data_IF_170752514335
#
_entry.id   IF_170752514335
#
_cell.length_a   1.000
_cell.length_b   1.000
_cell.length_c   1.000
_cell.angle_alpha   90.00
_cell.angle_beta   90.00
_cell.angle_gamma   90.00
#
_symmetry.space_group_name_H-M   'P 1'
#
loop_
_entity.id
_entity.type
_entity.pdbx_description
1 polymer ?
#
# COMPACT_ATOMS: atom_id res chain seq x y z
N UNK A 1 67.45 -15.31 53.35
CA UNK A 1 66.61 -14.58 53.51
C UNK A 1 66.51 -13.91 51.25
N UNK A 2 67.19 -14.69 50.54
CA UNK A 2 67.25 -14.09 49.32
C UNK A 2 67.26 -15.06 48.15
N UNK A 3 66.84 -16.21 48.68
CA UNK A 3 66.28 -17.34 47.61
C UNK A 3 64.84 -17.62 47.56
N UNK A 4 64.60 -17.01 48.96
CA UNK A 4 62.48 -17.58 48.80
C UNK A 4 61.61 -16.33 47.91
N UNK A 5 62.29 -14.73 48.41
CA UNK A 5 61.81 -13.73 47.32
C UNK A 5 62.31 -13.86 45.67
N UNK A 6 63.05 -14.73 44.84
CA UNK A 6 63.53 -15.02 43.90
C UNK A 6 62.23 -16.21 43.78
N UNK A 7 61.90 -16.77 44.46
CA UNK A 7 60.97 -18.17 44.22
C UNK A 7 59.20 -17.39 44.02
N UNK A 8 59.54 -16.75 44.56
CA UNK A 8 57.84 -15.80 45.17
C UNK A 8 57.56 -14.72 43.93
N UNK A 9 58.90 -13.89 43.41
CA UNK A 9 58.64 -13.19 42.32
C UNK A 9 58.65 -13.81 40.35
N UNK A 10 59.55 -15.05 40.78
CA UNK A 10 58.87 -16.08 39.95
C UNK A 10 57.82 -16.83 39.67
N UNK A 11 56.88 -16.83 40.85
CA UNK A 11 55.34 -17.45 40.62
C UNK A 11 54.54 -16.34 40.50
N UNK A 12 54.87 -15.22 40.49
CA UNK A 12 53.88 -14.33 40.73
C UNK A 12 54.11 -13.56 38.85
N UNK A 13 55.64 -14.02 38.43
CA UNK A 13 55.01 -12.73 36.74
C UNK A 13 54.41 -14.21 36.21
N UNK A 14 54.48 -15.39 36.41
CA UNK A 14 53.69 -16.43 35.81
C UNK A 14 51.91 -16.30 35.76
N UNK A 15 51.66 -15.78 37.20
CA UNK A 15 50.11 -15.43 36.75
C UNK A 15 49.71 -14.10 35.64
N UNK A 16 50.72 -13.31 35.45
CA UNK A 16 50.54 -12.11 34.40
C UNK A 16 50.25 -12.46 32.72
N UNK A 17 50.45 -13.89 32.65
CA UNK A 17 50.49 -14.25 31.49
C UNK A 17 49.35 -14.85 30.45
N UNK A 18 48.40 -14.47 32.04
CA UNK A 18 46.94 -15.54 31.44
C UNK A 18 45.88 -14.77 31.11
N UNK A 19 46.07 -13.13 30.85
CA UNK A 19 45.24 -12.77 29.83
C UNK A 19 45.59 -13.15 28.17
N UNK A 20 45.01 -14.15 27.87
CA UNK A 20 44.93 -14.97 26.68
C UNK A 20 44.05 -13.73 26.11
N UNK A 21 44.49 -13.16 25.00
CA UNK A 21 43.71 -12.57 24.01
C UNK A 21 41.98 -13.01 24.27
N UNK A 22 40.64 -12.41 24.65
CA UNK A 22 39.75 -12.81 25.05
C UNK A 22 39.37 -13.06 22.88
N UNK A 23 39.26 -14.04 22.74
CA UNK A 23 39.03 -14.81 21.72
C UNK A 23 37.10 -14.29 21.42
N UNK A 24 36.88 -12.81 20.73
CA UNK A 24 35.43 -12.56 21.12
C UNK A 24 35.05 -13.11 19.39
N UNK A 25 35.83 -13.36 18.52
CA UNK A 25 35.55 -13.61 17.53
C UNK A 25 33.62 -14.10 17.20
N UNK A 26 33.66 -15.50 17.71
CA UNK A 26 32.41 -15.85 17.51
C UNK A 26 31.13 -14.75 18.08
N UNK A 27 31.45 -13.38 19.17
CA UNK A 27 30.20 -12.41 19.34
C UNK A 27 30.45 -11.46 17.91
N UNK A 28 31.94 -10.90 17.57
CA UNK A 28 31.51 -10.46 16.44
C UNK A 28 31.12 -10.73 15.27
N UNK A 29 31.03 -12.30 15.12
CA UNK A 29 30.92 -12.86 13.64
C UNK A 29 29.30 -13.21 13.85
N UNK A 30 28.68 -12.73 14.71
CA UNK A 30 27.03 -12.96 15.20
C UNK A 30 26.36 -11.56 14.99
N UNK A 31 27.53 -10.70 15.69
CA UNK A 31 26.79 -9.30 15.85
C UNK A 31 26.96 -8.61 14.18
N UNK A 32 28.05 -9.34 13.07
CA UNK A 32 27.68 -8.84 11.36
C UNK A 32 26.67 -9.63 10.93
N UNK A 33 26.43 -10.62 10.75
CA UNK A 33 25.67 -11.79 10.36
C UNK A 33 23.51 -10.50 10.76
N UNK A 34 23.77 -10.85 12.01
CA UNK A 34 22.73 -9.98 12.32
C UNK A 34 22.51 -8.31 11.73
N UNK A 35 23.47 -7.66 11.85
CA UNK A 35 23.80 -6.25 10.78
C UNK A 35 23.01 -6.64 9.50
N UNK A 36 23.63 -7.44 8.88
CA UNK A 36 24.12 -7.82 7.41
C UNK A 36 21.93 -8.19 7.29
N UNK A 37 21.91 -9.25 8.09
CA UNK A 37 20.31 -9.60 8.17
C UNK A 37 19.20 -8.06 8.27
N UNK A 38 19.42 -7.52 9.48
CA UNK A 38 18.76 -6.21 9.56
C UNK A 38 18.58 -5.37 8.12
N UNK A 39 19.70 -4.98 7.37
CA UNK A 39 19.86 -4.34 6.14
C UNK A 39 18.96 -5.53 4.95
N UNK A 40 19.19 -6.33 4.92
CA UNK A 40 18.52 -7.09 3.85
C UNK A 40 16.54 -6.72 4.32
N UNK A 41 16.25 -6.98 5.51
CA UNK A 41 15.05 -6.61 5.75
C UNK A 41 14.45 -5.16 5.20
N UNK A 42 15.38 -4.80 6.14
CA UNK A 42 15.15 -3.35 5.71
C UNK A 42 14.83 -2.87 4.14
N UNK A 43 15.70 -3.08 3.32
CA UNK A 43 15.48 -3.06 1.90
C UNK A 43 14.60 -3.88 1.36
N UNK A 44 14.07 -5.38 2.20
CA UNK A 44 12.65 -5.97 1.64
C UNK A 44 11.57 -5.06 1.81
N UNK A 45 11.46 -4.63 2.72
CA UNK A 45 10.58 -3.51 3.17
C UNK A 45 10.46 -2.67 2.89
N UNK A 46 11.10 -1.49 2.29
CA UNK A 46 11.35 -0.69 1.51
C UNK A 46 10.68 -1.18 0.14
N UNK A 47 11.25 -2.34 -0.34
CA UNK A 47 10.56 -2.53 -2.04
C UNK A 47 9.25 -2.76 -1.95
N UNK A 48 8.93 -3.75 -0.63
CA UNK A 48 7.36 -3.97 -0.66
C UNK A 48 6.81 -2.61 -0.53
N UNK A 49 6.86 -1.79 0.24
CA UNK A 49 6.39 -0.16 0.19
C UNK A 49 6.24 0.41 -0.98
N UNK A 50 7.17 0.43 -1.71
CA UNK A 50 7.00 1.11 -3.00
C UNK A 50 6.36 0.03 -4.19
N UNK A 51 5.60 -0.91 -4.15
CA UNK A 51 4.96 -2.09 -4.74
C UNK A 51 3.60 -1.79 -4.39
N UNK A 52 3.48 -1.65 -2.72
CA UNK A 52 1.98 -1.28 -1.88
C UNK A 52 1.85 0.50 -2.83
N UNK A 53 2.49 1.39 -2.72
CA UNK A 53 2.30 2.25 -3.63
C UNK A 53 1.97 2.29 -4.99
N UNK A 54 2.07 1.57 -5.54
CA UNK A 54 2.24 1.15 -7.22
C UNK A 54 0.74 0.64 -7.14
N UNK A 55 0.41 -0.04 -6.66
CA UNK A 55 -0.66 -0.81 -6.15
C UNK A 55 -1.76 0.23 -5.64
N UNK A 56 -1.75 1.04 -4.81
CA UNK A 56 -2.78 2.02 -4.47
C UNK A 56 -2.94 3.27 -5.65
N UNK A 57 -1.87 3.53 -6.51
CA UNK A 57 -1.84 4.17 -7.84
C UNK A 57 -2.84 3.34 -8.65
N UNK A 58 -2.57 2.16 -8.81
CA UNK A 58 -3.33 1.13 -10.05
C UNK A 58 -4.97 1.29 -9.76
N UNK A 59 -5.45 1.67 -8.50
CA UNK A 59 -6.37 1.17 -8.02
C UNK A 59 -7.53 2.48 -6.96
N UNK A 60 -6.78 3.23 -6.49
CA UNK A 60 -7.65 4.57 -6.36
C UNK A 60 -8.44 5.24 -7.44
N UNK A 61 -8.85 4.33 -8.17
CA UNK A 61 -10.04 4.94 -9.21
C UNK A 61 -8.72 5.45 -10.23
N UNK A 62 -7.54 6.08 -10.62
CA UNK A 62 -7.18 6.34 -12.03
C UNK A 62 -7.30 5.74 -13.45
N UNK A 63 -7.38 6.49 -14.43
CA UNK A 63 -7.44 5.91 -15.76
C UNK A 63 -6.19 5.14 -16.50
N UNK A 64 -5.87 4.11 -16.46
CA UNK A 64 -4.76 3.68 -16.66
C UNK A 64 -4.89 4.14 -18.68
N UNK A 65 -4.06 4.93 -19.36
CA UNK A 65 -3.74 4.95 -20.23
C UNK A 65 -3.16 4.21 -21.42
N UNK A 66 -2.08 3.98 -20.72
CA UNK A 66 -1.38 2.89 -21.83
C UNK A 66 -0.41 1.54 -20.72
N UNK A 67 -0.19 0.48 -21.07
CA UNK A 67 0.67 -0.67 -21.08
C UNK A 67 1.91 -0.66 -21.45
N UNK A 68 2.98 -0.50 -21.33
CA UNK A 68 4.22 -0.85 -22.88
C UNK A 68 4.84 -2.02 -22.05
N UNK A 69 6.32 -2.44 -22.38
CA UNK A 69 7.57 -2.61 -21.77
C UNK A 69 8.38 -1.70 -22.34
N UNK A 70 9.08 -1.91 -21.01
CA UNK A 70 10.76 -1.25 -20.80
C UNK A 70 11.72 -2.52 -21.29
N UNK A 71 12.97 -1.76 -21.48
CA UNK A 71 14.44 -2.31 -21.78
C UNK A 71 14.29 -3.53 -21.16
N UNK A 72 14.11 -3.69 -19.56
CA UNK A 72 14.42 -4.68 -18.91
C UNK A 72 13.47 -5.50 -18.91
N UNK A 73 12.12 -5.31 -20.30
CA UNK A 73 11.03 -6.22 -19.69
C UNK A 73 10.00 -5.87 -18.76
N UNK A 74 10.16 -4.96 -18.10
CA UNK A 74 9.31 -4.64 -16.70
C UNK A 74 8.03 -3.82 -17.78
N UNK A 75 6.83 -3.85 -17.16
CA UNK A 75 5.35 -2.97 -17.39
C UNK A 75 6.01 -1.73 -16.89
N UNK A 76 5.32 -0.69 -17.99
CA UNK A 76 5.33 0.86 -17.67
C UNK A 76 4.06 1.00 -17.62
N UNK A 77 3.14 1.03 -17.08
CA UNK A 77 1.60 1.79 -16.91
C UNK A 77 1.53 2.86 -16.18
N UNK A 78 1.48 3.33 -17.62
CA UNK A 78 1.00 4.96 -17.69
C UNK A 78 -0.60 5.45 -17.15
N UNK A 79 -1.07 5.97 -16.47
CA UNK A 79 -1.89 6.76 -15.76
C UNK A 79 -2.42 8.14 -15.59
N UNK A 80 -3.66 8.40 -15.91
CA UNK A 80 -4.05 9.91 -15.59
C UNK A 80 -4.62 9.72 -14.07
N UNK A 81 -4.23 10.67 -13.48
CA UNK A 81 -4.81 10.67 -12.03
C UNK A 81 -6.35 11.81 -11.75
N UNK A 82 -6.56 11.54 -10.69
CA UNK A 82 -7.73 12.67 -10.09
C UNK A 82 -7.35 14.37 -10.90
N UNK A 83 -6.19 14.76 -10.83
CA UNK A 83 -6.02 16.02 -11.26
C UNK A 83 -5.50 16.35 -12.75
N UNK A 84 -6.27 15.34 -13.39
CA UNK A 84 -5.87 14.59 -15.12
C UNK A 84 -4.39 15.05 -15.38
N UNK A 85 -3.10 14.23 -14.54
CA UNK A 85 -2.35 14.46 -14.54
C UNK A 85 -1.47 13.39 -15.38
N UNK A 86 -0.75 13.00 -16.49
CA UNK A 86 -0.65 11.81 -16.60
C UNK A 86 1.08 11.52 -16.22
N UNK A 87 0.79 10.19 -15.39
CA UNK A 87 2.35 9.33 -14.93
C UNK A 87 2.03 8.26 -14.85
N UNK A 88 3.61 7.61 -14.31
CA UNK A 88 3.71 6.07 -14.89
C UNK A 88 4.48 5.24 -13.84
N UNK A 89 4.32 4.35 -13.69
CA UNK A 89 4.65 3.45 -12.32
C UNK A 89 5.48 2.15 -13.97
N UNK A 90 6.61 1.88 -12.64
CA UNK A 90 7.27 0.58 -13.23
C UNK A 90 7.22 -0.42 -12.40
N UNK A 91 6.13 -1.59 -12.87
CA UNK A 91 6.16 -3.04 -12.18
C UNK A 91 6.74 -4.14 -12.52
N UNK A 92 7.62 -4.48 -12.08
CA UNK A 92 8.59 -6.33 -11.94
C UNK A 92 7.16 -7.15 -11.76
N UNK A 93 7.20 -8.09 -12.12
CA UNK A 93 6.16 -9.73 -11.87
C UNK A 93 7.00 -10.30 -11.46
N UNK A 94 7.14 -11.25 -10.45
CA UNK A 94 7.43 -12.60 -10.04
C UNK A 94 6.72 -13.71 -9.55
N UNK A 95 6.63 -14.50 -10.63
CA UNK A 95 5.91 -15.41 -10.30
C UNK A 95 5.65 -16.79 -9.18
N UNK A 96 7.17 -17.02 -8.79
CA UNK A 96 7.39 -17.87 -8.30
C UNK A 96 7.63 -17.34 -6.65
N UNK A 97 7.25 -16.36 -6.10
CA UNK A 97 7.85 -15.93 -4.61
C UNK A 97 6.37 -15.37 -3.71
N UNK A 98 5.92 -16.23 -2.98
CA UNK A 98 4.94 -15.68 -2.20
C UNK A 98 4.90 -16.08 -0.52
N UNK A 99 6.20 -15.43 0.10
CA UNK A 99 6.34 -15.65 1.34
C UNK A 99 4.71 -14.93 2.29
N UNK A 100 4.51 -15.25 2.90
CA UNK A 100 3.66 -14.37 3.63
C UNK A 100 4.26 -13.23 5.00
N UNK A 101 3.59 -12.21 5.55
CA UNK A 101 2.72 -12.03 4.80
C UNK A 101 2.39 -10.94 3.62
N UNK A 102 1.42 -11.30 3.03
CA UNK A 102 1.01 -10.17 1.69
C UNK A 102 0.04 -9.08 1.98
N UNK A 103 0.56 -7.90 1.52
CA UNK A 103 -0.41 -6.96 1.22
C UNK A 103 -0.71 -6.77 -0.17
N UNK A 104 -2.28 -6.85 -0.46
CA UNK A 104 -3.29 -6.95 -1.61
C UNK A 104 -4.14 -5.70 -1.15
N UNK A 105 -5.20 -6.11 -2.31
CA UNK A 105 -6.51 -5.12 -2.59
C UNK A 105 -7.19 -5.92 -2.85
N UNK A 106 -8.57 -6.13 -2.70
CA UNK A 106 -9.90 -6.54 -2.78
C UNK A 106 -10.83 -5.25 -3.05
N UNK A 107 -11.93 -5.20 -4.17
CA UNK A 107 -13.28 -5.03 -3.88
C UNK A 107 -13.73 -5.30 -3.32
N UNK A 108 -14.62 -4.29 -2.86
CA UNK A 108 -16.34 -4.62 -1.69
C UNK A 108 -16.94 -4.42 -2.32
N UNK A 109 -17.59 -5.90 -2.18
CA UNK A 109 -19.51 -6.01 -2.87
C UNK A 109 -20.30 -4.67 -2.14
N UNK A 110 -19.89 -4.99 -1.07
CA UNK A 110 -21.05 -3.74 -0.04
C UNK A 110 -20.94 -2.02 -0.73
N UNK A 111 -19.89 -1.74 -0.84
CA UNK A 111 -19.41 -0.17 -1.59
C UNK A 111 -18.75 -0.11 -2.99
N UNK A 112 -18.07 -0.87 -3.30
CA UNK A 112 -17.60 -1.01 -4.43
C UNK A 112 -16.32 -0.35 -3.99
N UNK A 113 -15.80 -0.14 -3.00
CA UNK A 113 -14.31 0.58 -3.21
C UNK A 113 -13.06 -0.58 -3.04
N UNK A 114 -12.21 -0.49 -3.19
CA UNK A 114 -11.00 -1.61 -2.91
C UNK A 114 -10.32 -0.69 -1.68
N UNK A 115 -10.20 -2.07 -0.99
CA UNK A 115 -9.60 -2.28 0.51
C UNK A 115 -8.38 -2.96 0.73
N UNK A 116 -7.37 -2.79 1.22
CA UNK A 116 -6.34 -3.29 1.70
C UNK A 116 -6.91 -4.76 2.44
N UNK A 117 -6.05 -5.62 1.97
CA UNK A 117 -5.63 -7.28 2.28
C UNK A 117 -4.38 -7.89 2.99
N UNK A 118 -4.60 -8.31 4.00
CA UNK A 118 -3.27 -9.51 4.17
C UNK A 118 -3.65 -10.34 4.67
N UNK A 119 -2.62 -10.80 3.47
CA UNK A 119 -2.78 -12.87 3.69
C UNK A 119 -1.62 -13.47 4.02
N UNK A 120 -1.97 -14.19 5.29
CA UNK A 120 -1.02 -14.93 6.06
C UNK A 120 -1.90 -16.41 5.81
N UNK A 121 -1.03 -17.27 6.24
CA UNK A 121 -1.21 -18.61 6.24
C UNK A 121 -1.89 -19.14 5.27
N UNK A 122 -1.86 -18.87 4.09
CA UNK A 122 -2.53 -18.61 2.78
C UNK A 122 -3.95 -17.84 2.67
N UNK A 123 -4.25 -17.37 4.18
CA UNK A 123 -5.83 -17.11 4.12
C UNK A 123 -5.95 -15.21 4.01
N UNK A 124 -6.77 -14.84 2.96
CA UNK A 124 -6.81 -13.51 3.00
C UNK A 124 -8.12 -12.49 3.86
N UNK A 125 -7.33 -11.67 4.84
CA UNK A 125 -8.59 -11.34 5.33
C UNK A 125 -8.19 -9.30 5.08
N UNK A 126 -9.04 -8.96 5.47
CA UNK A 126 -9.43 -7.61 5.32
C UNK A 126 -8.48 -6.66 6.26
N UNK A 127 -7.35 -5.84 5.72
CA UNK A 127 -6.58 -5.10 6.53
C UNK A 127 -7.66 -3.98 6.99
N UNK A 128 -7.64 -4.13 8.79
CA UNK A 128 -8.40 -3.01 9.54
C UNK A 128 -7.77 -2.21 10.21
N UNK A 129 -8.45 -0.88 10.89
CA UNK A 129 -7.79 0.24 11.87
C UNK A 129 -7.76 -0.72 13.11
N UNK A 130 -7.77 0.20 13.85
CA UNK A 130 -7.74 -0.20 15.56
C UNK A 130 -8.86 -0.43 16.04
N UNK A 131 -9.48 0.56 14.98
CA UNK A 131 -11.10 0.23 15.16
C UNK A 131 -11.68 -1.12 15.16
N UNK A 132 -11.37 -1.78 13.99
CA UNK A 132 -11.50 -3.15 13.35
C UNK A 132 -12.59 -2.62 11.72
N UNK A 133 -12.34 -1.27 11.63
CA UNK A 133 -12.99 -1.17 10.10
C UNK A 133 -11.75 -1.36 9.13
N UNK A 134 -12.31 -1.76 7.76
CA UNK A 134 -11.52 -2.12 6.39
C UNK A 134 -10.89 -0.83 6.42
N UNK A 135 -9.51 -1.08 5.60
CA UNK A 135 -8.72 0.07 5.24
C UNK A 135 -9.12 0.30 3.98
N UNK A 136 -10.15 1.24 3.35
CA UNK A 136 -9.54 1.33 2.32
C UNK A 136 -8.72 2.38 1.55
N UNK A 137 -8.39 1.57 0.15
CA UNK A 137 -7.47 2.02 -0.70
C UNK A 137 -7.38 3.71 -1.06
N UNK A 138 -8.59 4.13 -0.98
CA UNK A 138 -8.50 5.70 -2.04
C UNK A 138 -7.83 6.92 -0.59
N UNK A 139 -6.87 7.35 -0.39
CA UNK A 139 -6.28 8.21 -0.05
C UNK A 139 -5.27 7.16 1.51
N UNK A 140 -5.42 6.06 1.60
CA UNK A 140 -4.50 5.64 2.64
C UNK A 140 -3.75 4.60 1.94
N UNK A 141 -2.18 4.94 2.59
CA UNK A 141 -1.53 3.85 1.59
C UNK A 141 -0.49 2.86 3.02
N UNK A 142 -1.12 1.59 3.42
CA UNK A 142 -0.09 0.89 4.61
C UNK A 142 1.39 1.16 4.28
N UNK A 143 2.25 0.87 5.47
CA UNK A 143 3.62 0.84 5.66
C UNK A 143 3.89 -0.49 5.76
N UNK A 144 4.93 -1.17 5.48
CA UNK A 144 5.00 -2.90 5.59
C UNK A 144 6.51 -1.81 6.29
N UNK A 145 6.55 -2.44 7.67
CA UNK A 145 7.98 -2.83 8.50
C UNK A 145 8.58 -3.76 8.99
N UNK A 146 9.65 -3.70 9.43
CA UNK A 146 9.92 -5.32 10.63
C UNK A 146 10.22 -4.27 11.84
N UNK A 147 9.42 -4.58 12.97
CA UNK A 147 9.78 -3.85 14.16
C UNK A 147 11.15 -4.40 14.89
N UNK A 148 11.51 -4.05 16.62
CA UNK A 148 12.76 -4.26 17.36
C UNK A 148 12.95 -5.48 17.44
N UNK A 149 11.80 -6.44 17.06
CA UNK A 149 11.99 -7.57 17.68
C UNK A 149 12.14 -8.78 16.98
N UNK A 150 12.21 -8.25 15.68
CA UNK A 150 12.08 -8.78 14.13
C UNK A 150 11.07 -9.19 13.55
N UNK A 151 9.36 -9.15 14.07
CA UNK A 151 8.22 -9.44 13.14
C UNK A 151 7.74 -7.88 12.41
N UNK A 152 7.40 -8.74 11.40
CA UNK A 152 6.19 -7.82 10.07
C UNK A 152 5.64 -7.38 10.91
N UNK A 153 5.36 -5.77 10.63
CA UNK A 153 4.21 -4.93 11.12
C UNK A 153 4.02 -4.04 9.78
N UNK A 154 2.37 -3.51 9.69
CA UNK A 154 1.88 -2.82 9.09
C UNK A 154 1.47 -1.52 9.55
N UNK A 155 1.69 -0.49 9.43
CA UNK A 155 1.39 1.05 10.32
C UNK A 155 2.04 0.85 11.54
N UNK A 156 2.94 0.14 11.78
CA UNK A 156 3.72 0.01 13.25
C UNK A 156 2.82 -1.39 14.17
N UNK A 157 1.99 -1.70 13.31
CA UNK A 157 1.23 -2.39 14.35
C UNK A 157 1.37 -4.10 13.79
N UNK A 158 2.12 -4.99 14.82
CA UNK A 158 2.82 -6.26 14.75
C UNK A 158 1.38 -7.18 13.98
N UNK A 159 1.62 -7.59 12.97
CA UNK A 159 1.10 -8.89 12.23
C UNK A 159 1.27 -10.51 12.61
N UNK A 160 0.13 -10.51 13.02
CA UNK A 160 0.29 -12.51 13.87
C UNK A 160 -0.54 -13.18 13.07
N UNK A 161 0.02 -14.60 13.22
CA UNK A 161 -1.00 -15.46 12.32
C UNK A 161 -2.11 -15.68 12.89
N UNK A 162 -3.13 -17.20 12.50
CA UNK A 162 -4.20 -17.41 12.71
C UNK A 162 -3.95 -17.74 14.49
N UNK A 163 -3.12 -17.82 14.91
CA UNK A 163 -2.64 -18.65 16.26
C UNK A 163 -2.51 -17.39 17.72
N UNK A 164 -2.60 -15.72 16.88
CA UNK A 164 -2.23 -14.86 17.50
C UNK A 164 -0.46 -14.81 17.78
N UNK A 165 0.53 -15.58 17.23
CA UNK A 165 2.04 -15.95 17.08
C UNK A 165 2.49 -14.23 16.00
N UNK A 166 3.42 -13.77 17.01
CA UNK A 166 4.19 -12.56 15.56
C UNK A 166 4.84 -13.16 14.99
N UNK A 167 4.48 -12.84 13.66
CA UNK A 167 4.83 -13.19 12.60
C UNK A 167 6.15 -12.25 11.80
N UNK A 168 7.49 -13.94 12.42
CA UNK A 168 8.57 -13.43 11.90
C UNK A 168 9.31 -12.85 10.91
N UNK A 169 9.61 -11.89 11.20
CA UNK A 169 10.34 -11.56 9.23
C UNK A 169 11.74 -12.13 9.25
N UNK A 170 11.38 -12.59 7.44
CA UNK A 170 12.73 -13.19 6.66
C UNK A 170 13.23 -12.57 6.09
N UNK A 171 14.59 -13.00 5.27
CA UNK A 171 14.69 -12.40 3.86
C UNK A 171 14.56 -13.10 2.85
N UNK A 172 13.65 -14.26 2.66
CA UNK A 172 12.72 -14.47 1.50
C UNK A 172 12.36 -13.61 0.81
N UNK A 173 11.78 -13.87 -0.11
CA UNK A 173 10.83 -13.13 -1.26
C UNK A 173 10.22 -13.37 -0.95
N UNK A 174 9.15 -11.88 -1.42
CA UNK A 174 8.03 -11.63 -1.24
C UNK A 174 7.25 -10.86 -1.99
N UNK A 175 6.48 -11.13 -3.12
CA UNK A 175 5.81 -10.44 -4.11
C UNK A 175 4.58 -9.71 -3.89
N UNK A 176 4.11 -8.78 -4.21
CA UNK A 176 2.58 -8.05 -4.42
C UNK A 176 2.39 -8.28 -5.91
N UNK A 177 3.45 -8.00 -7.03
CA UNK A 177 2.89 -8.47 -8.62
C UNK A 177 3.36 -9.56 -8.90
N UNK A 178 2.31 -10.47 -9.00
CA UNK A 178 2.62 -12.27 -9.42
C UNK A 178 2.95 -12.06 -10.75
N UNK A 179 2.07 -11.53 -11.83
CA UNK A 179 1.94 -11.39 -13.36
C UNK A 179 0.95 -10.44 -13.67
N UNK A 180 1.34 -9.98 -14.92
CA UNK A 180 0.38 -8.89 -15.45
C UNK A 180 0.43 -9.44 -17.03
N UNK A 181 -1.10 -8.95 -17.43
CA UNK A 181 -0.93 -9.58 -19.05
C UNK A 181 -2.40 -8.71 -18.94
N UNK A 182 -2.15 -8.67 -20.89
CA UNK A 182 -3.33 -7.50 -21.22
C UNK A 182 -4.21 -8.77 -22.12
N UNK A 183 -5.50 -8.32 -21.78
CA UNK A 183 -6.93 -9.04 -23.34
C UNK A 183 -6.67 -8.46 -24.12
N UNK A 184 -7.38 -9.47 -24.59
CA UNK A 184 -7.78 -8.57 -26.83
C UNK A 184 -8.68 -7.32 -26.33
N UNK A 185 -9.84 -7.91 -25.59
CA UNK A 185 -10.43 -6.47 -25.48
C UNK A 185 -10.09 -5.63 -24.54
N UNK A 186 -8.84 -5.11 -24.12
CA UNK A 186 -8.22 -3.95 -23.58
C UNK A 186 -8.74 -3.88 -22.28
N UNK A 187 -8.39 -4.59 -21.63
CA UNK A 187 -8.61 -4.46 -19.94
C UNK A 187 -6.81 -5.01 -19.90
N UNK A 188 -6.19 -4.70 -18.57
CA UNK A 188 -5.31 -5.08 -18.04
C UNK A 188 -5.34 -6.05 -16.68
N UNK A 189 -5.02 -7.33 -16.69
CA UNK A 189 -5.12 -8.10 -15.71
C UNK A 189 -3.83 -7.97 -15.16
N UNK A 190 -4.46 -8.10 -13.46
CA UNK A 190 -2.62 -8.23 -12.57
C UNK A 190 -3.30 -9.08 -11.78
N UNK A 191 -2.27 -10.17 -12.06
CA UNK A 191 -2.31 -10.78 -10.56
C UNK A 191 -1.06 -10.65 -9.58
N UNK A 192 -1.78 -10.98 -8.29
CA UNK A 192 -1.61 -10.63 -6.80
C UNK A 192 -0.79 -11.30 -6.43
N UNK A 193 0.36 -11.63 -5.74
CA UNK A 193 0.78 -12.49 -5.12
C UNK A 193 -0.22 -12.90 -3.81
N UNK A 194 -1.10 -12.67 -3.49
CA UNK A 194 -2.07 -13.53 -2.71
C UNK A 194 -3.30 -13.99 -3.68
N UNK A 195 -2.92 -14.00 -4.75
CA UNK A 195 -3.85 -15.29 -5.90
C UNK A 195 -4.95 -14.53 -6.68
N UNK A 196 -5.35 -13.16 -5.69
CA UNK A 196 -6.17 -12.48 -6.44
C UNK A 196 -6.15 -11.68 -7.95
N UNK A 197 -6.97 -11.28 -8.58
CA UNK A 197 -6.33 -10.70 -10.30
C UNK A 197 -7.67 -9.37 -9.96
N UNK A 198 -6.35 -8.12 -10.33
CA UNK A 198 -7.51 -6.75 -10.80
C UNK A 198 -7.43 -6.87 -12.19
N UNK A 199 -8.98 -6.21 -12.80
CA UNK A 199 -8.56 -5.94 -13.84
C UNK A 199 -9.35 -4.75 -14.25
N UNK A 200 -8.14 -3.78 -15.20
CA UNK A 200 -8.24 -3.03 -14.94
C UNK A 200 -8.62 -2.05 -16.77
N UNK A 201 -8.98 -1.35 -16.89
CA UNK A 201 -9.53 -0.93 -18.24
C UNK A 201 -8.75 0.12 -18.76
N UNK A 202 -8.29 -0.18 -19.97
CA UNK A 202 -6.74 0.62 -20.47
C UNK A 202 -7.64 1.48 -21.83
N UNK A 203 -8.00 2.89 -21.06
CA UNK A 203 -8.61 3.68 -22.04
C UNK A 203 -8.08 5.05 -22.02
N UNK A 204 -8.19 6.21 -23.04
CA UNK A 204 -7.69 7.72 -22.60
C UNK A 204 -8.66 8.71 -23.18
N UNK A 205 -10.26 8.01 -23.20
CA UNK A 205 -10.98 9.00 -24.09
C UNK A 205 -11.67 9.85 -22.91
N UNK A 206 -11.47 9.61 -22.05
CA UNK A 206 -12.28 10.43 -20.46
C UNK A 206 -11.37 10.56 -19.13
N UNK A 207 -11.71 11.62 -18.44
CA UNK A 207 -11.07 11.61 -17.49
C UNK A 207 -12.45 12.06 -16.26
N UNK A 208 -11.94 12.03 -15.19
CA UNK A 208 -13.45 13.19 -14.29
C UNK A 208 -11.89 12.90 -12.84
N UNK A 209 -12.01 14.82 -12.95
CA UNK A 209 -11.48 15.43 -12.23
C UNK A 209 -12.27 16.32 -11.03
N UNK A 210 -11.94 16.09 -9.89
CA UNK A 210 -12.75 16.74 -8.56
C UNK A 210 -11.70 17.68 -7.98
N UNK A 211 -12.10 18.69 -7.71
CA UNK A 211 -11.58 19.41 -6.45
C UNK A 211 -10.90 19.69 -5.31
N UNK A 212 -11.18 18.17 -4.84
CA UNK A 212 -10.75 17.74 -3.21
C UNK A 212 -10.05 16.73 -3.31
N UNK A 213 -9.34 16.44 -2.09
CA UNK A 213 -8.09 15.83 -1.47
C UNK A 213 -9.25 14.11 -1.88
N UNK A 214 -8.85 13.16 -2.21
CA UNK A 214 -9.20 11.22 -1.64
C UNK A 214 -10.24 11.32 -0.48
N UNK A 215 -9.39 11.60 0.74
CA UNK A 215 -9.56 11.86 2.18
C UNK A 215 -9.76 13.19 2.24
N UNK A 216 -11.35 13.96 2.30
CA UNK A 216 -11.35 15.22 2.40
C UNK A 216 -12.23 15.00 4.11
N UNK A 217 -11.55 15.99 5.13
CA UNK A 217 -11.84 16.52 6.44
C UNK A 217 -12.92 17.36 6.85
N UNK A 218 -13.76 17.03 7.19
CA UNK A 218 -14.67 18.04 7.54
C UNK A 218 -14.83 18.37 8.72
N UNK A 219 -14.60 19.97 8.93
CA UNK A 219 -14.78 21.10 9.31
C UNK A 219 -15.99 21.42 10.38
N UNK A 220 -17.40 21.62 9.39
CA UNK A 220 -18.31 22.29 9.35
C UNK A 220 -19.73 21.16 9.13
N UNK A 221 -20.72 20.86 9.77
CA UNK A 221 -21.06 19.93 9.08
C UNK A 221 -22.50 20.94 9.12
N UNK A 222 -23.19 21.56 9.04
CA UNK A 222 -24.02 23.09 9.67
C UNK A 222 -24.18 23.20 7.60
N UNK A 223 -22.70 23.57 7.23
CA UNK A 223 -22.57 24.34 5.67
C UNK A 223 -22.36 22.71 4.87
N UNK A 224 -23.31 22.33 3.49
CA UNK A 224 -22.90 22.52 2.69
C UNK A 224 -21.52 22.37 1.71
N UNK A 225 -20.55 21.19 1.85
CA UNK A 225 -19.50 20.84 0.91
C UNK A 225 -19.82 21.17 -0.57
N UNK A 226 -18.76 22.07 -0.95
CA UNK A 226 -19.11 21.79 -2.36
C UNK A 226 -18.03 21.66 -3.18
N UNK A 227 -17.69 20.90 -3.86
CA UNK A 227 -16.73 20.40 -4.44
C UNK A 227 -16.74 20.55 -6.13
N UNK A 228 -16.14 20.75 -7.00
CA UNK A 228 -16.18 21.83 -8.61
C UNK A 228 -15.58 20.01 -8.69
N UNK A 229 -16.22 19.65 -9.89
CA UNK A 229 -15.71 18.42 -10.81
C UNK A 229 -15.31 19.23 -12.20
N UNK A 230 -14.50 18.22 -12.89
CA UNK A 230 -14.00 18.07 -14.44
C UNK A 230 -14.29 17.10 -15.67
N UNK A 231 -14.88 16.87 -16.54
CA UNK A 231 -14.86 15.59 -17.16
C UNK A 231 -14.06 16.42 -18.16
N UNK A 232 -13.08 15.59 -18.44
CA UNK A 232 -11.60 15.89 -19.49
C UNK A 232 -11.83 14.45 -20.55
N UNK A 233 -11.24 14.63 -21.67
CA UNK A 233 -10.98 13.84 -22.13
C UNK A 233 -11.66 14.19 -24.11
N UNK A 234 -11.94 13.23 -25.06
CA UNK A 234 -12.16 13.48 -26.34
C UNK A 234 -13.87 13.31 -26.33
N UNK A 235 -14.28 12.63 -25.04
CA UNK A 235 -15.42 11.85 -24.96
C UNK A 235 -15.87 12.92 -24.31
N UNK A 236 -15.43 13.99 -23.38
CA UNK A 236 -15.69 14.66 -21.92
C UNK A 236 -17.47 15.40 -22.64
N UNK A 237 -17.52 16.36 -23.99
CA UNK A 237 -18.50 16.75 -24.18
C UNK A 237 -19.91 15.76 -24.08
N UNK A 238 -19.82 14.45 -24.57
CA UNK A 238 -21.16 13.68 -24.49
C UNK A 238 -20.95 13.04 -22.83
N UNK A 239 -20.04 12.91 -22.00
CA UNK A 239 -20.16 11.98 -20.66
C UNK A 239 -21.67 12.27 -20.02
N UNK A 240 -22.01 11.22 -19.40
CA UNK A 240 -22.95 11.09 -18.28
C UNK A 240 -22.14 10.99 -16.76
N UNK A 241 -22.33 12.29 -16.14
CA UNK A 241 -22.17 12.57 -14.81
C UNK A 241 -22.90 11.63 -13.70
N UNK A 242 -22.86 10.60 -13.34
CA UNK A 242 -23.72 10.69 -11.64
C UNK A 242 -23.21 10.15 -10.46
N UNK A 243 -23.89 10.05 -9.38
CA UNK A 243 -23.58 9.59 -8.04
C UNK A 243 -24.11 8.32 -8.31
N UNK A 244 -22.74 7.44 -8.19
CA UNK A 244 -23.23 6.10 -8.12
C UNK A 244 -22.73 5.58 -6.97
N UNK A 245 -22.84 6.03 -5.72
CA UNK A 245 -23.09 6.01 -4.66
C UNK A 245 -22.77 7.06 -3.41
N UNK A 246 -23.75 7.15 -2.49
CA UNK A 246 -23.36 8.22 -1.26
C UNK A 246 -23.56 7.54 -0.44
N UNK A 247 -22.91 7.40 0.78
CA UNK A 247 -22.99 6.37 2.15
C UNK A 247 -22.81 7.22 3.46
N UNK A 248 -23.53 7.64 4.50
CA UNK A 248 -23.68 8.55 5.86
C UNK A 248 -23.79 10.07 5.27
N UNK A 249 -24.11 10.18 4.02
CA UNK A 249 -24.03 11.50 3.55
C UNK A 249 -24.68 11.66 2.40
N UNK A 250 -25.11 12.97 2.12
CA UNK A 250 -26.46 13.54 0.86
C UNK A 250 -25.75 14.13 0.32
N UNK A 251 -26.05 13.76 -1.20
CA UNK A 251 -25.07 14.23 -1.95
C UNK A 251 -25.80 14.37 -3.57
N UNK A 252 -25.51 15.27 -3.66
CA UNK A 252 -26.22 15.96 -5.55
C UNK A 252 -25.38 16.50 -6.58
N UNK A 253 -25.50 16.07 -7.55
CA UNK A 253 -25.09 16.89 -8.39
C UNK A 253 -25.64 18.18 -9.67
N UNK A 254 -24.81 18.99 -9.62
CA UNK A 254 -25.63 20.47 -10.46
C UNK A 254 -24.36 20.49 -11.64
N UNK A 255 -25.16 20.00 -12.68
CA UNK A 255 -24.22 20.04 -14.02
C UNK A 255 -24.14 21.09 -14.87
N UNK A 256 -24.83 22.22 -14.69
CA UNK A 256 -24.59 23.90 -14.94
C UNK A 256 -23.56 24.26 -14.57
N UNK A 257 -23.31 23.93 -13.43
CA UNK A 257 -21.93 24.83 -12.50
C UNK A 257 -21.18 23.57 -12.27
N UNK A 258 -21.33 22.48 -12.68
CA UNK A 258 -20.34 21.27 -12.87
C UNK A 258 -19.63 21.19 -10.84
N UNK A 259 -20.70 20.99 -10.22
CA UNK A 259 -20.46 21.37 -8.90
C UNK A 259 -21.33 19.91 -7.95
N UNK A 260 -20.03 19.22 -7.28
CA UNK A 260 -20.92 18.34 -6.55
C UNK A 260 -21.22 18.98 -4.79
N UNK A 261 -22.35 18.77 -4.20
CA UNK A 261 -23.03 19.58 -3.33
C UNK A 261 -22.95 18.23 -2.38
N UNK A 262 -22.54 18.25 -1.14
CA UNK A 262 -22.20 16.90 -0.13
C UNK A 262 -22.74 17.80 1.49
N UNK A 263 -23.89 16.69 2.02
CA UNK A 263 -24.42 17.56 2.99
C UNK A 263 -24.17 16.12 4.42
N UNK A 264 -24.02 16.71 5.23
CA UNK A 264 -23.49 15.46 6.41
C UNK A 264 -24.54 16.15 7.62
N UNK A 265 -25.44 14.77 8.50
CA UNK A 265 -26.15 14.92 9.26
C UNK A 265 -24.99 15.33 11.11
N UNK A 266 -25.69 15.23 11.92
CA UNK A 266 -24.90 16.16 13.21
C UNK A 266 -24.24 15.24 13.74
N UNK A 267 -24.97 13.90 13.51
CA UNK A 267 -23.94 12.70 14.12
C UNK A 267 -22.49 11.90 13.37
N UNK A 268 -22.38 12.45 11.76
CA UNK A 268 -21.79 12.04 11.42
C UNK A 268 -19.82 11.87 11.95
N UNK A 269 -19.38 10.90 11.75
CA UNK A 269 -18.42 11.01 11.40
C UNK A 269 -17.25 10.73 10.55
N UNK A 270 -18.01 9.31 10.08
CA UNK A 270 -17.31 9.08 8.45
C UNK A 270 -18.36 8.61 7.19
N UNK A 271 -18.03 8.67 5.66
CA UNK A 271 -18.69 8.86 4.71
C UNK A 271 -18.04 8.84 3.34
N UNK A 272 -18.92 8.16 2.84
CA UNK A 272 -18.43 8.44 1.23
C UNK A 272 -19.50 8.61 0.11
N UNK A 273 -18.68 9.28 -0.98
CA UNK A 273 -19.30 9.63 -2.11
C UNK A 273 -18.70 8.66 -3.47
N UNK A 274 -19.43 7.93 -4.30
CA UNK A 274 -18.46 7.53 -5.83
C UNK A 274 -19.39 8.36 -6.61
N UNK A 275 -18.45 8.96 -7.68
CA UNK A 275 -18.77 9.91 -8.53
C UNK A 275 -18.38 9.21 -9.71
N UNK A 276 -19.35 9.16 -10.88
CA UNK A 276 -18.97 8.10 -12.32
C UNK A 276 -18.90 9.09 -13.41
N UNK A 277 -18.24 9.11 -14.20
CA UNK A 277 -18.07 9.56 -15.42
C UNK A 277 -18.33 8.78 -16.99
N UNK A 278 -19.22 8.64 -17.56
CA UNK A 278 -19.45 7.34 -18.29
C UNK A 278 -19.57 8.03 -19.83
N UNK A 279 -18.92 7.36 -20.88
CA UNK A 279 -19.12 8.17 -22.44
C UNK A 279 -19.68 6.80 -23.11
N UNK A 280 -20.98 6.24 -22.95
CA UNK A 280 -21.39 4.71 -23.31
C UNK A 280 -20.16 3.43 -23.87
N UNK A 281 -19.33 4.07 -23.54
CA UNK A 281 -18.12 2.74 -23.49
C UNK A 281 -17.14 2.44 -22.57
N UNK A 282 -16.56 3.21 -21.72
CA UNK A 282 -15.77 3.82 -20.32
C UNK A 282 -16.33 4.09 -19.45
N UNK A 283 -15.69 3.47 -18.18
CA UNK A 283 -16.39 4.52 -16.98
C UNK A 283 -15.65 4.85 -16.15
N UNK A 284 -15.57 6.27 -15.66
CA UNK A 284 -14.30 6.23 -14.61
C UNK A 284 -15.22 6.34 -12.99
N UNK A 285 -14.58 5.96 -12.30
CA UNK A 285 -15.51 6.33 -10.99
C UNK A 285 -14.07 6.47 -10.23
N UNK A 286 -14.77 7.89 -9.04
CA UNK A 286 -13.83 8.82 -8.54
C UNK A 286 -14.41 8.53 -7.19
N UNK A 287 -13.82 7.58 -5.84
CA UNK A 287 -14.28 7.78 -5.03
C UNK A 287 -13.74 9.39 -4.13
N UNK A 288 -14.82 9.69 -2.68
CA UNK A 288 -14.21 10.57 -2.18
C UNK A 288 -14.26 10.18 -0.73
N UNK A 289 -13.70 9.88 0.01
CA UNK A 289 -13.81 9.67 1.60
C UNK A 289 -14.08 10.97 2.41
N UNK A 290 -15.31 11.03 3.52
CA UNK A 290 -15.19 12.04 4.31
C UNK A 290 -14.94 11.88 5.55
N UNK A 291 -14.01 12.62 6.66
CA UNK A 291 -13.92 11.98 7.17
C UNK A 291 -14.06 13.31 8.68
N UNK A 292 -15.12 13.24 9.95
CA UNK A 292 -15.12 14.46 10.66
C UNK A 292 -13.38 15.12 11.64
N UNK A 293 -12.95 16.18 11.11
CA UNK A 293 -12.23 16.34 11.87
C UNK A 293 -12.17 16.40 13.27
#
# INVERSE_FOLDING_TARGET
MKRIYFFCSLLLSLLLTSCGDYDDSAIQNKLNDFKERITALQTKANKLNEDISKLSYLTEGNVITSVTRNSDGQYVITYKDSNNEEKAVVVATQEDVIEAPILGVRLSDDDQLYYWTTTIDNETNWLTDDAGKKVPVCGYTPEMGVNADGYWAVNGEVLKDSKGTPITATTDATAIFKNISKTDDGYLNITLGNGETLTLEVFNSLNLKLKAEAVTKVTDLASPLKIEYEVTGTSAGDAIITIAQAVNVKATLDKETHTLTVTFENDFDEGHVIITAYDLQHLVLRPLLFKKN
#
